data_IF_817283512308
#
_entry.id   IF_817283512308
#
_cell.length_a   1.000
_cell.length_b   1.000
_cell.length_c   1.000
_cell.angle_alpha   90.00
_cell.angle_beta   90.00
_cell.angle_gamma   90.00
#
_symmetry.space_group_name_H-M   'P 1'
#
loop_
_entity.id
_entity.type
_entity.pdbx_description
1 polymer ?
#
# COMPACT_ATOMS: atom_id res chain seq x y z
N UNK A 1 -13.10 11.46 18.54
CA UNK A 1 -12.99 11.35 20.04
C UNK A 1 -13.99 9.81 20.52
N UNK A 2 -13.28 9.02 21.16
CA UNK A 2 -14.01 7.98 22.13
C UNK A 2 -15.02 7.65 23.07
N UNK A 3 -16.34 6.92 21.82
CA UNK A 3 -16.99 6.73 22.36
C UNK A 3 -17.08 5.61 23.98
N UNK A 4 -17.99 6.11 24.54
CA UNK A 4 -17.55 5.20 26.29
C UNK A 4 -18.34 3.93 25.48
N UNK A 5 -19.56 3.77 25.33
CA UNK A 5 -20.31 2.20 24.47
C UNK A 5 -19.37 1.83 23.33
N UNK A 6 -18.31 2.33 23.03
CA UNK A 6 -17.39 1.45 22.13
C UNK A 6 -16.15 1.00 22.91
N UNK A 7 -15.66 1.86 23.91
CA UNK A 7 -14.33 0.77 24.89
C UNK A 7 -14.68 -0.06 25.57
N UNK A 8 -13.52 -0.73 26.00
CA UNK A 8 -13.30 -1.69 26.28
C UNK A 8 -13.90 -1.93 28.20
N UNK A 9 -14.59 -2.98 28.50
CA UNK A 9 -15.66 -2.78 29.74
C UNK A 9 -14.70 -3.46 30.86
N UNK A 10 -13.38 -4.02 30.74
CA UNK A 10 -12.29 -4.60 31.89
C UNK A 10 -10.92 -3.72 31.11
N UNK A 11 -10.03 -3.76 32.29
CA UNK A 11 -8.92 -3.29 32.26
C UNK A 11 -8.10 -3.41 31.04
N UNK A 12 -7.62 -2.76 30.48
CA UNK A 12 -6.99 -3.19 29.01
C UNK A 12 -5.39 -3.69 29.25
N UNK A 13 -5.27 -4.78 29.24
CA UNK A 13 -3.64 -5.28 29.57
C UNK A 13 -2.52 -4.88 28.27
N UNK A 14 -2.70 -4.90 26.60
CA UNK A 14 -2.08 -4.54 26.09
C UNK A 14 -2.30 -4.05 24.90
N UNK A 15 -1.64 -2.87 24.41
CA UNK A 15 -1.30 -1.71 23.31
C UNK A 15 -0.30 -2.37 22.15
N UNK A 16 -0.52 -2.49 20.91
CA UNK A 16 0.09 -2.84 19.59
C UNK A 16 0.14 -2.22 18.77
N UNK A 17 0.84 -1.30 18.29
CA UNK A 17 0.83 -0.67 16.96
C UNK A 17 0.48 -1.59 15.87
N UNK A 18 -0.38 -1.39 14.66
CA UNK A 18 -0.41 -1.97 13.82
C UNK A 18 0.81 -1.58 12.60
N UNK A 19 1.63 -1.92 11.70
CA UNK A 19 2.52 -1.38 10.75
C UNK A 19 1.99 -0.56 10.55
N UNK A 20 2.45 1.07 9.86
CA UNK A 20 1.63 1.94 9.21
C UNK A 20 1.16 1.71 7.20
N UNK A 21 1.98 0.50 7.23
CA UNK A 21 1.63 -0.10 5.85
C UNK A 21 1.07 -1.17 5.62
N UNK A 22 -0.01 -1.44 6.70
CA UNK A 22 -1.10 -2.32 6.92
C UNK A 22 -1.91 -2.01 7.60
N UNK A 23 -2.90 -2.41 7.33
CA UNK A 23 -4.90 -1.61 7.90
C UNK A 23 -5.45 -2.97 7.75
N UNK A 24 -6.02 -3.25 9.24
CA UNK A 24 -7.23 -3.85 8.80
C UNK A 24 -8.40 -3.54 8.76
N UNK A 25 -9.44 -3.92 7.68
CA UNK A 25 -10.69 -3.64 7.18
C UNK A 25 -11.62 -3.84 8.24
N UNK A 26 -12.61 -2.83 8.32
CA UNK A 26 -13.81 -3.37 9.14
C UNK A 26 -14.29 -5.12 8.98
N UNK A 27 -14.14 -5.71 7.27
CA UNK A 27 -14.00 -6.97 7.17
C UNK A 27 -13.46 -8.03 8.49
N UNK A 28 -12.44 -7.60 9.25
CA UNK A 28 -11.21 -8.48 9.39
C UNK A 28 -10.03 -8.77 8.61
N UNK A 29 -10.32 -8.23 6.87
CA UNK A 29 -8.95 -8.50 6.23
C UNK A 29 -8.14 -7.40 6.60
N UNK A 30 -6.78 -8.25 6.48
CA UNK A 30 -5.81 -7.55 7.05
C UNK A 30 -5.46 -6.72 5.09
N UNK A 31 -5.58 -5.41 4.69
CA UNK A 31 -5.12 -4.75 3.32
C UNK A 31 -3.34 -4.05 3.46
N UNK A 32 -2.92 -4.86 2.61
CA UNK A 32 -1.86 -3.76 2.60
C UNK A 32 -1.52 -2.36 1.54
N UNK A 33 -1.40 -1.20 2.55
CA UNK A 33 -1.89 -0.05 1.70
C UNK A 33 -0.38 0.49 1.05
N UNK A 34 -0.35 0.99 -0.29
CA UNK A 34 0.85 1.54 -0.48
C UNK A 34 1.32 2.99 -0.44
N UNK A 35 0.84 3.21 0.49
CA UNK A 35 1.51 4.46 1.31
C UNK A 35 0.92 4.27 2.58
N UNK A 36 2.19 4.62 3.14
CA UNK A 36 2.24 4.46 4.58
C UNK A 36 1.56 5.61 5.64
N UNK A 37 0.33 5.22 5.57
CA UNK A 37 -1.18 6.28 5.90
C UNK A 37 -2.05 5.16 6.65
N UNK A 38 -1.50 4.05 6.91
CA UNK A 38 -2.63 3.58 8.19
C UNK A 38 -1.83 4.16 9.61
N UNK A 39 -2.78 4.26 10.78
CA UNK A 39 -2.52 4.39 12.29
C UNK A 39 -3.74 3.64 12.93
N UNK A 40 -3.27 2.69 12.53
CA UNK A 40 -4.02 1.68 13.54
C UNK A 40 -3.16 1.00 14.75
N UNK A 41 -3.85 0.96 15.68
CA UNK A 41 -3.14 0.01 16.96
C UNK A 41 -4.62 -1.12 17.79
N UNK A 42 -3.98 -1.67 18.27
CA UNK A 42 -4.70 -3.13 18.98
C UNK A 42 -4.62 -2.45 20.27
N UNK A 43 -5.90 -2.98 21.17
CA UNK A 43 -5.73 -3.23 22.28
C UNK A 43 -6.49 -4.24 22.97
N UNK A 44 -5.75 -5.15 23.92
CA UNK A 44 -6.38 -6.69 24.43
C UNK A 44 -6.54 -5.96 25.80
N UNK A 45 -8.41 -6.60 26.46
CA UNK A 45 -8.55 -6.36 27.54
C UNK A 45 -9.01 -7.53 28.34
N UNK A 46 -9.20 -7.82 29.38
CA UNK A 46 -9.40 -9.07 30.53
C UNK A 46 -10.68 -9.38 30.09
N UNK A 47 -11.78 -8.63 29.38
CA UNK A 47 -12.93 -9.20 28.84
C UNK A 47 -13.06 -10.17 27.62
N UNK A 48 -11.40 -10.40 27.40
CA UNK A 48 -11.59 -11.53 26.22
C UNK A 48 -11.59 -10.44 24.95
N UNK A 49 -11.60 -9.52 24.72
CA UNK A 49 -11.95 -8.40 23.79
C UNK A 49 -10.76 -8.09 23.32
N UNK A 50 -10.56 -8.16 21.94
CA UNK A 50 -9.31 -7.41 21.00
C UNK A 50 -10.25 -6.21 20.20
N UNK A 51 -9.63 -5.08 20.77
CA UNK A 51 -10.46 -3.94 20.00
C UNK A 51 -9.19 -3.51 18.80
N UNK A 52 -9.51 -2.97 18.11
CA UNK A 52 -8.88 -2.56 16.91
C UNK A 52 -9.43 -0.81 16.57
N UNK A 53 -8.20 -0.32 16.90
CA UNK A 53 -8.56 0.74 16.50
C UNK A 53 -8.10 2.14 15.56
N UNK A 54 -8.61 2.62 15.07
CA UNK A 54 -8.21 3.35 13.81
C UNK A 54 -8.30 4.74 13.59
N UNK A 55 -6.85 5.64 13.82
CA UNK A 55 -6.67 6.90 14.84
C UNK A 55 -7.42 8.50 13.32
N UNK A 56 -7.55 7.26 11.81
CA UNK A 56 -7.41 8.49 11.03
C UNK A 56 -8.81 7.96 10.49
N UNK A 57 -9.54 6.81 10.54
CA UNK A 57 -10.57 6.64 10.39
C UNK A 57 -11.74 7.64 11.07
N UNK A 58 -12.40 8.50 10.51
CA UNK A 58 -13.36 9.41 11.08
C UNK A 58 -15.15 8.51 11.19
N UNK A 59 -14.95 7.99 11.51
CA UNK A 59 -16.66 7.61 11.84
C UNK A 59 -17.65 8.64 11.10
N UNK A 60 -18.09 8.15 10.09
CA UNK A 60 -19.16 9.03 10.11
C UNK A 60 -20.57 8.26 10.19
N UNK A 61 -21.75 8.26 10.46
CA UNK A 61 -23.00 7.47 10.57
C UNK A 61 -23.30 7.38 8.39
N UNK A 62 -22.55 8.56 7.75
CA UNK A 62 -22.97 8.26 6.22
C UNK A 62 -21.74 8.39 5.78
N UNK A 63 -22.19 8.10 4.55
CA UNK A 63 -21.09 8.27 3.36
C UNK A 63 -21.41 9.55 2.65
N UNK A 64 -20.61 10.11 2.54
CA UNK A 64 -19.98 11.21 1.86
C UNK A 64 -20.44 11.20 0.40
N UNK A 65 -21.28 12.14 -0.80
CA UNK A 65 -21.27 11.56 -1.79
C UNK A 65 -20.91 12.78 -3.13
N UNK A 66 -20.97 13.95 -1.99
CA UNK A 66 -20.37 14.91 -2.97
C UNK A 66 -20.14 16.64 -1.88
N UNK A 67 -19.18 17.16 -2.58
CA UNK A 67 -18.29 18.25 -1.77
C UNK A 67 -18.32 19.34 -2.19
N UNK A 68 -18.58 20.29 -2.00
CA UNK A 68 -17.87 21.55 -2.54
C UNK A 68 -17.25 22.95 -1.32
N UNK A 69 -16.67 23.58 -1.87
CA UNK A 69 -16.18 25.16 -0.57
C UNK A 69 -17.34 26.01 -1.60
N UNK A 70 -17.27 26.71 -0.28
CA UNK A 70 -18.27 28.10 -0.27
C UNK A 70 -17.14 29.06 -0.89
N UNK A 71 -17.87 30.07 -0.93
CA UNK A 71 -17.17 31.07 -1.00
C UNK A 71 -16.64 32.34 0.01
N UNK A 72 -17.14 31.39 1.02
CA UNK A 72 -16.05 31.72 2.56
C UNK A 72 -14.79 30.69 2.82
N UNK A 73 -13.95 31.32 3.12
CA UNK A 73 -12.79 31.05 3.43
C UNK A 73 -12.80 29.96 4.67
N UNK A 74 -12.61 28.98 4.74
CA UNK A 74 -12.55 27.52 5.84
C UNK A 74 -14.17 27.06 5.83
N UNK A 75 -14.80 27.41 5.08
CA UNK A 75 -15.96 26.73 4.75
C UNK A 75 -16.39 26.09 3.83
N UNK A 76 -16.81 24.61 4.03
CA UNK A 76 -17.55 23.74 2.87
C UNK A 76 -18.40 22.83 3.34
N UNK A 77 -19.10 22.45 1.85
CA UNK A 77 -20.16 21.71 2.47
C UNK A 77 -20.02 20.28 1.76
N UNK A 78 -20.45 18.99 3.06
CA UNK A 78 -20.60 18.00 2.42
C UNK A 78 -22.26 17.77 1.93
N UNK A 79 -22.64 16.68 0.89
CA UNK A 79 -23.70 16.01 0.38
C UNK A 79 -23.79 14.78 0.72
N UNK A 80 -24.82 14.13 1.46
CA UNK A 80 -24.52 12.78 2.01
C UNK A 80 -25.11 11.96 1.46
N UNK A 81 -25.37 10.53 1.46
CA UNK A 81 -26.07 9.45 0.99
C UNK A 81 -27.03 9.38 1.52
N UNK A 82 -27.87 9.82 2.34
CA UNK A 82 -29.07 10.01 3.46
C UNK A 82 -29.78 11.31 2.94
N UNK A 83 -29.09 12.06 1.85
CA UNK A 83 -29.87 13.34 1.64
C UNK A 83 -29.46 14.38 2.48
N UNK A 84 -28.82 14.55 3.06
CA UNK A 84 -28.59 16.00 4.39
C UNK A 84 -27.14 16.41 3.72
N UNK A 85 -27.61 17.64 3.81
CA UNK A 85 -26.33 19.03 3.20
C UNK A 85 -25.68 19.22 4.76
N UNK A 86 -24.31 18.94 4.45
CA UNK A 86 -23.78 19.38 6.05
C UNK A 86 -22.51 20.33 5.47
N UNK A 87 -22.90 21.67 6.41
CA UNK A 87 -22.01 22.73 6.19
C UNK A 87 -21.18 22.44 7.22
N UNK A 88 -19.56 22.88 6.91
CA UNK A 88 -18.83 22.72 7.77
C UNK A 88 -17.62 24.18 7.84
N UNK A 89 -17.50 24.10 8.90
CA UNK A 89 -16.52 25.64 9.31
C UNK A 89 -15.76 25.33 10.39
N UNK A 90 -14.29 25.55 9.33
CA UNK A 90 -13.21 25.08 10.32
C UNK A 90 -13.13 26.08 11.20
N UNK A 91 -13.36 27.33 11.63
CA UNK A 91 -12.85 28.12 12.35
C UNK A 91 -13.79 27.88 14.01
N UNK A 92 -15.17 27.63 13.41
CA UNK A 92 -16.12 27.07 14.47
C UNK A 92 -15.94 25.88 15.54
N UNK A 93 -16.07 25.16 14.12
CA UNK A 93 -15.82 23.72 14.94
C UNK A 93 -15.04 22.45 12.95
N UNK A 94 -13.89 22.22 13.91
CA UNK A 94 -13.30 20.78 13.24
C UNK A 94 -13.93 19.49 13.18
N UNK A 95 -14.65 19.62 14.08
CA UNK A 95 -14.93 17.78 14.28
C UNK A 95 -16.55 17.69 13.81
N UNK A 96 -17.17 18.79 13.86
CA UNK A 96 -18.97 18.37 13.80
C UNK A 96 -19.42 19.11 12.67
N UNK A 97 -20.07 18.86 11.89
CA UNK A 97 -20.89 19.96 11.22
C UNK A 97 -21.41 21.45 12.19
N UNK A 98 -21.10 22.23 11.67
CA UNK A 98 -22.00 23.29 12.30
C UNK A 98 -23.61 23.58 11.92
N UNK A 99 -23.62 22.77 10.56
CA UNK A 99 -25.56 22.88 10.43
C UNK A 99 -25.56 21.82 9.38
N UNK A 100 -26.79 21.42 9.53
CA UNK A 100 -27.04 19.88 9.05
C UNK A 100 -28.07 20.13 8.28
N UNK A 101 -28.69 20.06 6.83
CA UNK A 101 -30.02 20.13 6.61
C UNK A 101 -30.39 19.13 5.84
N UNK A 102 -31.43 18.07 6.05
CA UNK A 102 -32.35 17.37 5.00
C UNK A 102 -32.93 18.29 4.00
N UNK A 103 -31.84 18.00 2.74
CA UNK A 103 -32.62 18.21 1.72
C UNK A 103 -33.37 17.27 0.98
N UNK A 104 -33.00 16.22 0.76
CA UNK A 104 -33.76 14.66 0.20
C UNK A 104 -33.43 14.01 0.87
N UNK A 105 -34.24 12.70 1.18
CA UNK A 105 -34.47 11.46 1.25
C UNK A 105 -33.58 10.43 0.58
N UNK A 106 -32.56 11.45 -0.41
CA UNK A 106 -32.20 9.84 -1.40
C UNK A 106 -30.82 10.97 -1.43
N UNK A 107 -29.48 9.86 -2.15
CA UNK A 107 -28.01 10.79 -2.06
C UNK A 107 -27.99 11.86 -3.18
N UNK A 108 -27.35 12.98 -2.31
CA UNK A 108 -26.82 14.42 -3.16
C UNK A 108 -25.54 13.47 -4.02
N UNK A 109 -25.85 13.87 -5.32
CA UNK A 109 -24.92 13.30 -6.31
C UNK A 109 -23.94 14.56 -6.78
N UNK A 110 -24.83 15.83 -6.79
CA UNK A 110 -24.26 16.80 -7.01
C UNK A 110 -24.26 17.60 -6.44
N UNK A 111 -22.73 18.64 -5.82
CA UNK A 111 -23.03 19.84 -5.14
C UNK A 111 -22.19 21.32 -5.92
N UNK A 112 -22.70 21.73 -6.26
CA UNK A 112 -21.90 23.21 -7.56
C UNK A 112 -22.42 24.51 -6.65
N UNK A 113 -21.02 25.50 -6.73
CA UNK A 113 -20.74 26.43 -6.20
C UNK A 113 -21.26 27.97 -7.42
N UNK A 114 -22.07 28.54 -7.67
CA UNK A 114 -21.98 29.90 -8.44
C UNK A 114 -21.98 30.87 -7.92
N UNK A 115 -21.30 32.01 -8.55
CA UNK A 115 -21.02 33.28 -7.99
C UNK A 115 -21.54 34.25 -9.33
N UNK A 116 -22.70 34.76 -9.13
CA UNK A 116 -23.55 35.24 -9.67
C UNK A 116 -22.89 37.21 -9.74
N UNK A 117 -21.96 37.68 -10.72
CA UNK A 117 -21.12 38.68 -10.84
C UNK A 117 -22.32 40.17 -10.73
N UNK A 118 -23.26 39.60 -11.00
CA UNK A 118 -24.32 40.78 -11.14
C UNK A 118 -24.74 41.35 -10.38
N UNK A 119 -25.35 40.58 -9.27
CA UNK A 119 -26.38 40.83 -8.26
C UNK A 119 -25.63 40.48 -6.63
N UNK A 120 -24.94 40.31 -6.53
CA UNK A 120 -23.70 39.97 -5.40
C UNK A 120 -24.34 38.86 -4.58
N UNK A 121 -26.00 37.98 -5.30
CA UNK A 121 -26.59 36.89 -4.31
C UNK A 121 -25.52 35.72 -4.96
N UNK A 122 -25.02 34.46 -3.91
CA UNK A 122 -23.90 33.52 -4.40
C UNK A 122 -25.06 32.60 -3.78
N UNK A 123 -25.06 31.40 -5.22
CA UNK A 123 -25.99 30.47 -5.65
C UNK A 123 -25.28 29.31 -4.84
N UNK A 124 -25.87 28.34 -4.47
CA UNK A 124 -25.58 26.79 -3.88
C UNK A 124 -26.62 25.80 -4.82
N UNK A 125 -25.91 25.14 -5.76
CA UNK A 125 -26.81 24.14 -6.43
C UNK A 125 -26.41 22.23 -5.62
N UNK A 126 -27.53 21.85 -4.97
CA UNK A 126 -27.65 20.72 -4.68
C UNK A 126 -28.26 19.80 -5.63
N UNK A 127 -27.91 18.74 -6.47
CA UNK A 127 -28.81 17.80 -7.06
C UNK A 127 -28.69 16.37 -6.28
N UNK A 128 -29.98 15.74 -6.74
CA UNK A 128 -29.93 14.43 -6.09
C UNK A 128 -30.04 13.49 -7.24
N UNK A 129 -29.93 12.23 -6.48
CA UNK A 129 -30.00 10.85 -7.51
C UNK A 129 -31.45 11.28 -8.49
N UNK A 130 -32.67 11.49 -8.12
CA UNK A 130 -34.09 11.63 -8.58
C UNK A 130 -33.79 12.63 -9.59
N UNK A 131 -32.78 13.31 -10.01
CA UNK A 131 -32.73 14.45 -10.70
C UNK A 131 -33.63 15.44 -10.26
N UNK A 132 -33.83 15.97 -9.37
CA UNK A 132 -33.84 16.59 -8.52
C UNK A 132 -32.95 17.93 -7.93
N UNK A 133 -33.17 19.09 -8.54
CA UNK A 133 -31.99 20.32 -8.10
C UNK A 133 -32.83 20.84 -7.67
N UNK A 134 -31.97 21.76 -6.14
CA UNK A 134 -32.33 22.62 -5.63
C UNK A 134 -31.18 23.74 -5.75
N UNK A 135 -31.51 25.29 -5.52
CA UNK A 135 -30.85 25.73 -5.42
C UNK A 135 -30.86 26.74 -4.06
N UNK A 136 -30.11 26.61 -3.09
CA UNK A 136 -29.86 28.14 -1.92
C UNK A 136 -29.06 29.06 -2.52
N UNK A 137 -29.13 30.04 -1.00
CA UNK A 137 -28.40 31.14 -1.53
C UNK A 137 -27.88 31.36 0.07
N UNK A 138 -26.32 31.81 -0.52
CA UNK A 138 -25.77 31.54 0.87
C UNK A 138 -25.39 33.06 1.59
N UNK A 139 -25.79 33.03 2.68
CA UNK A 139 -26.20 34.60 3.52
C UNK A 139 -25.08 35.50 3.42
N UNK A 140 -25.03 36.67 2.86
CA UNK A 140 -24.64 37.85 3.31
C UNK A 140 -23.88 38.24 3.79
N UNK A 141 -22.53 37.77 3.97
CA UNK A 141 -21.99 38.60 5.83
C UNK A 141 -21.53 39.93 5.32
N UNK A 142 -20.73 40.97 6.36
CA UNK A 142 -20.45 42.00 6.17
C UNK A 142 -18.90 41.91 5.89
N UNK A 143 -17.94 42.92 5.01
CA UNK A 143 -17.42 42.42 3.97
C UNK A 143 -15.79 42.72 4.57
N UNK A 144 -15.90 43.12 6.49
CA UNK A 144 -14.95 43.52 7.08
C UNK A 144 -14.50 42.19 7.93
N UNK A 145 -15.56 40.96 8.17
CA UNK A 145 -15.61 40.11 8.41
C UNK A 145 -15.09 38.91 7.43
N UNK A 146 -14.62 38.89 6.33
CA UNK A 146 -13.95 38.04 5.12
C UNK A 146 -12.91 38.11 4.56
N UNK A 147 -12.07 39.87 5.14
CA UNK A 147 -10.90 39.71 5.52
C UNK A 147 -10.12 39.15 6.57
N UNK A 148 -10.68 39.02 7.11
CA UNK A 148 -10.00 38.86 9.08
C UNK A 148 -10.17 37.44 9.06
N UNK A 149 -11.21 36.94 8.46
CA UNK A 149 -10.96 35.52 8.39
C UNK A 149 -10.66 34.84 7.03
N UNK A 150 -9.92 35.46 5.99
CA UNK A 150 -9.36 35.43 5.44
C UNK A 150 -7.75 35.28 5.18
N UNK A 151 -7.35 36.13 6.60
CA UNK A 151 -6.09 35.68 7.17
C UNK A 151 -5.53 35.31 8.06
N UNK A 152 -7.27 34.53 8.66
CA UNK A 152 -6.76 33.18 9.75
C UNK A 152 -6.91 32.16 9.16
N UNK A 153 -7.54 32.00 8.12
CA UNK A 153 -7.28 30.70 7.60
C UNK A 153 -6.45 30.75 6.65
N UNK A 154 -5.26 31.88 5.91
CA UNK A 154 -4.12 31.62 6.05
C UNK A 154 -3.46 30.75 6.51
N UNK A 155 -3.55 31.51 8.07
CA UNK A 155 -2.51 31.74 9.14
C UNK A 155 -2.73 30.09 10.31
N UNK A 156 -4.02 29.79 9.83
CA UNK A 156 -4.40 27.90 10.05
C UNK A 156 -4.08 27.08 9.25
N UNK A 157 -3.91 27.37 7.47
CA UNK A 157 -3.43 26.33 6.55
C UNK A 157 -1.77 25.91 7.08
N UNK A 158 -0.95 27.21 7.11
CA UNK A 158 0.45 27.34 7.25
C UNK A 158 0.83 26.26 8.81
N UNK A 159 0.05 27.04 10.00
CA UNK A 159 0.35 25.95 11.03
C UNK A 159 0.00 24.53 11.35
N UNK A 160 -0.85 24.06 10.29
CA UNK A 160 -1.16 22.87 9.49
C UNK A 160 0.19 22.16 9.01
N UNK A 161 0.34 23.14 7.71
CA UNK A 161 1.84 22.55 7.41
C UNK A 161 3.25 22.73 7.96
N UNK A 162 3.02 23.40 8.63
CA UNK A 162 4.25 23.57 9.86
C UNK A 162 4.13 22.26 10.80
N UNK A 163 2.64 22.35 11.27
CA UNK A 163 2.64 20.70 12.54
C UNK A 163 3.19 19.72 11.41
N UNK A 164 2.55 19.59 10.39
CA UNK A 164 2.82 18.24 9.48
C UNK A 164 4.47 18.05 9.15
N UNK A 165 4.58 19.42 8.77
CA UNK A 165 6.47 19.20 8.86
C UNK A 165 7.44 18.73 10.04
N UNK A 166 6.74 19.37 10.85
CA UNK A 166 7.51 18.93 12.62
C UNK A 166 7.42 17.62 12.48
N UNK A 167 5.94 16.80 12.72
CA UNK A 167 5.81 15.53 13.19
C UNK A 167 6.74 14.67 11.84
N UNK A 168 6.43 14.90 10.46
CA UNK A 168 7.75 14.14 9.51
C UNK A 168 8.85 13.75 10.09
N UNK A 169 9.63 15.26 10.61
CA UNK A 169 10.98 15.56 10.81
C UNK A 169 11.36 14.90 12.12
N UNK A 170 10.42 14.68 13.24
CA UNK A 170 9.79 14.11 14.44
C UNK A 170 9.95 12.31 13.99
N UNK A 171 8.99 11.84 13.27
CA UNK A 171 9.04 10.46 12.99
C UNK A 171 10.50 10.33 12.40
N UNK A 172 11.06 10.77 11.38
CA UNK A 172 12.47 10.42 10.54
C UNK A 172 13.21 10.18 12.20
N UNK A 173 13.58 10.86 12.60
CA UNK A 173 14.41 11.17 13.70
C UNK A 173 13.71 10.32 15.06
N UNK A 174 13.31 9.88 14.81
CA UNK A 174 12.39 8.26 16.21
C UNK A 174 12.90 7.01 15.14
N UNK A 175 12.20 7.01 13.64
CA UNK A 175 12.94 6.27 13.52
C UNK A 175 14.43 5.89 13.44
N UNK A 176 15.04 6.29 13.34
CA UNK A 176 16.67 6.10 13.14
C UNK A 176 17.14 6.37 14.69
N UNK A 177 16.53 6.73 15.48
CA UNK A 177 17.21 6.53 17.13
C UNK A 177 16.92 6.14 17.92
N UNK A 178 15.78 5.36 17.54
CA UNK A 178 15.35 4.43 18.41
C UNK A 178 15.52 2.62 18.74
N UNK A 179 16.93 2.92 19.95
CA UNK A 179 18.00 1.70 19.92
C UNK A 179 17.25 0.24 19.93
N UNK A 180 15.61 0.05 20.15
CA UNK A 180 14.91 -1.11 19.85
C UNK A 180 14.83 -1.08 18.32
N UNK A 181 14.22 -0.15 17.86
CA UNK A 181 14.27 -0.33 16.47
C UNK A 181 15.87 -0.50 15.50
N UNK A 182 16.36 -0.40 16.29
CA UNK A 182 18.20 -0.93 15.79
C UNK A 182 18.71 -1.57 15.64
N UNK A 183 18.50 -1.96 17.16
CA UNK A 183 19.20 -3.23 17.19
C UNK A 183 17.81 -4.74 16.45
N UNK A 184 16.71 -4.11 16.20
CA UNK A 184 16.04 -5.41 15.28
C UNK A 184 16.14 -5.09 13.67
N UNK A 185 16.68 -4.06 13.37
CA UNK A 185 17.83 -3.74 12.41
C UNK A 185 19.02 -4.56 11.98
N UNK A 186 19.38 -4.60 12.63
CA UNK A 186 21.37 -5.26 13.00
C UNK A 186 21.11 -6.51 13.22
N UNK A 187 20.27 -7.15 14.15
CA UNK A 187 19.89 -8.89 14.22
C UNK A 187 19.19 -9.21 12.83
N UNK A 188 18.44 -8.67 12.14
CA UNK A 188 18.10 -9.47 10.60
C UNK A 188 19.15 -9.26 9.99
N UNK A 189 20.28 -8.12 9.90
CA UNK A 189 21.16 -8.20 8.86
C UNK A 189 22.38 -9.26 9.53
N UNK A 190 22.25 -9.36 10.97
CA UNK A 190 23.53 -10.61 11.23
C UNK A 190 22.78 -12.10 11.33
N UNK A 191 21.44 -12.20 11.21
CA UNK A 191 20.80 -13.46 10.22
C UNK A 191 21.13 -13.97 9.26
N UNK A 192 20.57 -13.10 8.30
CA UNK A 192 20.79 -12.88 6.73
C UNK A 192 22.54 -13.11 6.44
N UNK A 193 23.22 -12.16 7.10
CA UNK A 193 24.65 -12.77 7.03
C UNK A 193 25.31 -13.93 7.70
N UNK A 194 24.48 -14.74 8.45
CA UNK A 194 24.65 -15.88 8.80
C UNK A 194 24.39 -17.43 8.03
N UNK A 195 23.46 -16.74 7.43
CA UNK A 195 22.79 -17.63 6.51
C UNK A 195 23.29 -17.84 5.41
N UNK A 196 23.78 -16.57 4.76
CA UNK A 196 24.84 -16.63 3.99
C UNK A 196 26.13 -17.43 4.08
N UNK A 197 26.51 -17.56 4.74
CA UNK A 197 27.95 -17.87 5.29
C UNK A 197 28.09 -19.56 5.31
N UNK A 198 26.48 -19.80 6.09
CA UNK A 198 26.53 -21.30 5.97
C UNK A 198 25.98 -21.73 4.94
N UNK A 199 25.13 -21.40 3.97
CA UNK A 199 24.68 -21.96 2.15
C UNK A 199 26.17 -21.90 1.70
N UNK A 200 26.88 -21.04 1.95
CA UNK A 200 28.40 -21.61 1.74
C UNK A 200 29.14 -22.39 1.73
N UNK A 201 29.01 -22.71 2.90
CA UNK A 201 29.91 -23.55 3.77
C UNK A 201 29.28 -24.92 3.24
N UNK A 202 28.04 -25.16 2.74
CA UNK A 202 27.45 -26.54 2.65
C UNK A 202 27.81 -26.56 0.60
N UNK A 203 27.78 -25.39 0.18
CA UNK A 203 28.22 -25.41 -0.98
C UNK A 203 29.57 -25.71 -1.26
N UNK A 204 30.68 -25.42 -0.61
CA UNK A 204 31.89 -26.02 -0.66
C UNK A 204 32.05 -27.69 -0.05
N UNK A 205 31.02 -28.09 0.96
CA UNK A 205 31.08 -29.29 1.09
C UNK A 205 30.54 -30.09 0.07
N UNK A 206 29.69 -29.61 -0.63
CA UNK A 206 28.83 -30.84 -1.66
C UNK A 206 29.86 -30.84 -2.69
N UNK A 207 30.65 -29.84 -3.35
CA UNK A 207 31.50 -29.55 -4.28
C UNK A 207 32.91 -30.76 -3.38
N UNK A 208 33.50 -30.78 -2.68
CA UNK A 208 34.27 -31.52 -2.16
C UNK A 208 34.00 -32.91 -2.21
N UNK A 209 32.52 -33.12 -1.80
CA UNK A 209 32.39 -34.36 -1.54
C UNK A 209 32.23 -34.96 -3.40
N UNK A 210 31.60 -34.27 -4.05
CA UNK A 210 31.73 -34.61 -5.27
C UNK A 210 33.05 -35.01 -6.51
N UNK A 211 34.11 -34.36 -6.03
CA UNK A 211 35.08 -34.35 -6.18
C UNK A 211 35.80 -35.80 -5.64
N UNK A 212 35.71 -36.01 -4.48
CA UNK A 212 36.12 -37.42 -3.83
C UNK A 212 34.98 -38.36 -4.56
N UNK A 213 33.77 -38.07 -4.88
CA UNK A 213 33.43 -39.42 -6.07
C UNK A 213 33.77 -39.99 -7.11
N UNK A 214 34.02 -38.56 -7.84
CA UNK A 214 34.95 -38.72 -9.16
C UNK A 214 36.06 -39.29 -8.77
N UNK A 215 37.01 -39.12 -8.00
CA UNK A 215 38.04 -39.72 -7.91
C UNK A 215 38.45 -41.16 -7.48
N UNK A 216 37.39 -41.28 -6.65
CA UNK A 216 37.27 -43.29 -5.95
C UNK A 216 36.36 -43.54 -7.58
N UNK A 217 35.89 -42.93 -8.37
CA UNK A 217 34.91 -43.76 -9.73
C UNK A 217 36.35 -44.11 -10.55
N UNK A 218 37.69 -42.63 -10.94
CA UNK A 218 38.24 -43.09 -11.67
C UNK A 218 39.33 -44.04 -10.66
N UNK A 219 39.71 -43.66 -9.45
CA UNK A 219 40.32 -45.14 -9.11
C UNK A 219 40.15 -46.44 -9.40
N UNK A 220 38.67 -46.64 -9.63
CA UNK A 220 37.93 -47.99 -9.60
C UNK A 220 38.13 -48.41 -11.25
N UNK A 221 38.30 -47.55 -12.27
CA UNK A 221 37.84 -47.51 -13.47
C UNK A 221 39.51 -48.16 -13.76
N UNK A 222 41.31 -48.20 -13.14
CA UNK A 222 42.46 -47.52 -13.09
C UNK A 222 42.72 -49.14 -12.04
N UNK A 223 42.07 -49.77 -11.53
CA UNK A 223 42.17 -50.90 -10.79
C UNK A 223 42.38 -52.03 -11.68
N UNK A 224 43.27 -52.52 -12.02
CA UNK A 224 42.89 -53.97 -12.80
C UNK A 224 42.21 -55.28 -11.97
N UNK A 225 41.30 -55.76 -12.85
CA UNK A 225 39.88 -56.99 -12.25
C UNK A 225 40.93 -58.08 -12.18
N UNK A 226 40.69 -58.44 -10.81
CA UNK A 226 40.92 -59.70 -10.70
C UNK A 226 40.72 -61.02 -11.62
N UNK A 227 41.91 -61.96 -12.13
CA UNK A 227 41.68 -62.42 -13.52
C UNK A 227 40.22 -63.59 -12.81
N UNK A 228 39.68 -64.04 -11.25
CA UNK A 228 39.11 -64.62 -11.09
C UNK A 228 37.20 -64.07 -11.14
N UNK A 229 37.50 -62.29 -11.43
CA UNK A 229 36.35 -61.41 -11.68
C UNK A 229 36.38 -61.61 -12.98
N UNK A 230 37.36 -61.38 -13.67
CA UNK A 230 36.99 -61.61 -15.38
C UNK A 230 36.53 -63.08 -16.34
N UNK A 231 37.02 -64.34 -15.18
CA UNK A 231 36.39 -65.65 -15.49
C UNK A 231 35.21 -65.37 -15.27
N UNK A 232 34.77 -65.06 -14.08
CA UNK A 232 33.20 -65.34 -13.55
C UNK A 232 32.66 -64.62 -14.01
N UNK A 233 33.46 -63.39 -14.93
CA UNK A 233 32.29 -62.62 -15.70
C UNK A 233 31.93 -63.17 -17.29
N UNK A 234 33.32 -63.62 -17.47
CA UNK A 234 33.14 -64.60 -19.14
C UNK A 234 32.48 -66.05 -18.68
N UNK A 235 32.25 -66.93 -17.70
CA UNK A 235 31.29 -67.56 -17.54
C UNK A 235 30.10 -66.63 -17.38
N UNK A 236 29.28 -65.93 -16.61
CA UNK A 236 28.21 -65.15 -17.20
C UNK A 236 27.83 -64.71 -18.40
N UNK A 237 28.73 -64.82 -19.23
CA UNK A 237 28.41 -64.85 -20.64
C UNK A 237 28.29 -65.88 -21.28
N UNK A 238 29.17 -66.36 -21.23
CA UNK A 238 28.67 -68.24 -21.46
C UNK A 238 27.50 -68.72 -21.12
N UNK A 239 27.71 -68.66 -19.82
CA UNK A 239 25.63 -68.86 -19.54
C UNK A 239 24.73 -68.78 -20.16
N UNK A 240 25.22 -66.99 -20.06
CA UNK A 240 23.91 -66.18 -21.07
C UNK A 240 23.63 -66.73 -21.96
N UNK A 241 24.22 -66.95 -23.21
CA UNK A 241 24.64 -67.72 -24.37
C UNK A 241 23.94 -68.66 -24.44
N UNK A 242 24.05 -69.54 -23.81
CA UNK A 242 23.29 -70.96 -23.28
C UNK A 242 22.00 -70.97 -23.29
N UNK A 243 22.01 -70.45 -22.09
CA UNK A 243 20.45 -70.17 -21.92
C UNK A 243 19.72 -69.53 -22.97
N UNK A 244 19.65 -68.48 -23.43
CA UNK A 244 18.94 -68.34 -24.84
C UNK A 244 18.78 -69.33 -25.98
N UNK A 245 19.51 -69.87 -26.10
CA UNK A 245 19.83 -71.05 -27.03
C UNK A 245 19.31 -71.93 -26.87
N UNK A 246 18.96 -72.55 -25.03
CA UNK A 246 18.35 -73.74 -24.69
C UNK A 246 16.69 -73.14 -24.53
N UNK A 247 16.58 -72.23 -24.25
CA UNK A 247 14.80 -71.26 -24.61
C UNK A 247 14.52 -71.08 -26.06
N UNK A 248 15.41 -70.94 -26.67
CA UNK A 248 14.70 -70.73 -27.82
C UNK A 248 14.49 -69.41 -28.17
N UNK A 249 14.94 -68.48 -27.17
CA UNK A 249 15.23 -67.36 -27.53
C UNK A 249 15.66 -66.02 -28.38
N UNK A 250 15.47 -65.31 -29.26
CA UNK A 250 16.15 -64.84 -30.53
C UNK A 250 16.18 -63.33 -29.55
N UNK A 251 17.70 -62.49 -29.79
CA UNK A 251 18.30 -61.99 -29.00
C UNK A 251 17.31 -61.26 -29.42
N UNK A 252 17.39 -60.48 -30.56
CA UNK A 252 16.61 -59.60 -31.07
C UNK A 252 15.28 -59.13 -31.09
N UNK A 253 14.36 -59.91 -30.94
CA UNK A 253 13.30 -60.20 -30.44
C UNK A 253 12.88 -59.89 -29.10
N UNK A 254 13.75 -60.63 -28.15
CA UNK A 254 14.00 -60.09 -26.95
C UNK A 254 14.43 -58.71 -26.09
N UNK A 255 15.13 -57.82 -27.31
CA UNK A 255 15.91 -56.62 -26.92
C UNK A 255 13.81 -55.76 -27.29
N UNK A 256 13.33 -55.93 -28.86
CA UNK A 256 12.48 -55.50 -29.03
C UNK A 256 10.94 -55.65 -27.89
N UNK A 257 10.89 -57.16 -27.11
CA UNK A 257 10.37 -56.86 -26.09
C UNK A 257 10.62 -56.09 -24.93
N UNK A 258 11.94 -55.58 -24.72
CA UNK A 258 12.46 -55.39 -23.82
C UNK A 258 12.63 -53.89 -23.69
N UNK A 259 12.57 -53.39 -24.69
CA UNK A 259 12.55 -51.89 -25.16
C UNK A 259 10.48 -51.17 -24.90
N UNK A 260 9.94 -51.41 -24.54
CA UNK A 260 8.74 -50.31 -24.43
C UNK A 260 8.71 -51.05 -22.63
N UNK A 261 9.14 -52.03 -21.92
CA UNK A 261 9.06 -52.25 -20.67
C UNK A 261 10.19 -51.56 -19.88
N UNK A 262 11.43 -50.91 -20.73
CA UNK A 262 11.96 -50.47 -20.53
C UNK A 262 11.98 -48.74 -20.46
N UNK A 263 11.20 -48.30 -21.63
CA UNK A 263 10.59 -46.71 -21.81
C UNK A 263 9.52 -46.69 -20.52
N UNK A 264 8.21 -47.49 -20.48
CA UNK A 264 7.65 -47.54 -19.34
C UNK A 264 8.50 -47.39 -17.84
N UNK A 265 9.84 -47.74 -17.87
CA UNK A 265 9.99 -48.39 -16.14
C UNK A 265 10.69 -46.65 -16.38
N UNK A 266 11.42 -46.18 -17.49
CA UNK A 266 11.96 -44.94 -17.56
C UNK A 266 11.09 -43.81 -17.36
N UNK A 267 9.87 -43.83 -18.34
CA UNK A 267 8.35 -42.77 -17.94
C UNK A 267 8.02 -43.01 -16.62
N UNK A 268 8.02 -43.94 -15.73
CA UNK A 268 7.55 -44.21 -14.48
C UNK A 268 8.36 -43.62 -13.24
N UNK A 269 9.59 -43.91 -13.86
CA UNK A 269 10.80 -43.23 -13.18
C UNK A 269 11.11 -41.77 -13.44
N UNK A 270 11.08 -40.69 -14.63
CA UNK A 270 10.30 -39.71 -14.88
C UNK A 270 9.54 -39.20 -14.34
N UNK A 271 8.25 -39.69 -14.42
CA UNK A 271 6.76 -39.34 -13.48
C UNK A 271 7.13 -39.08 -12.00
N UNK A 272 7.64 -40.10 -11.28
CA UNK A 272 8.79 -40.35 -9.97
C UNK A 272 9.57 -39.52 -9.91
N UNK A 273 10.05 -39.16 -10.66
CA UNK A 273 11.65 -38.33 -10.87
C UNK A 273 11.17 -36.45 -10.76
N UNK A 274 9.87 -36.16 -11.75
CA UNK A 274 9.01 -35.25 -11.32
C UNK A 274 8.47 -34.71 -10.06
N UNK A 275 7.58 -35.97 -9.69
CA UNK A 275 7.24 -35.99 -8.73
C UNK A 275 7.82 -35.62 -7.25
N UNK A 276 8.94 -36.31 -7.48
CA UNK A 276 10.26 -36.23 -6.72
C UNK A 276 10.68 -34.73 -6.45
N UNK A 277 10.82 -33.88 -7.74
CA UNK A 277 11.56 -32.80 -8.27
C UNK A 277 10.19 -31.66 -7.48
N UNK A 278 9.02 -32.12 -8.24
CA UNK A 278 7.93 -31.06 -7.64
C UNK A 278 7.85 -30.80 -6.15
N UNK A 279 8.21 -32.04 -5.18
CA UNK A 279 8.16 -31.97 -4.17
C UNK A 279 9.19 -30.94 -3.00
N UNK A 280 10.81 -31.31 -3.78
CA UNK A 280 11.38 -31.18 -3.54
C UNK A 280 11.40 -29.50 -3.72
N UNK A 281 10.88 -29.03 -4.91
CA UNK A 281 10.70 -27.54 -5.36
C UNK A 281 9.38 -26.90 -4.66
N UNK A 282 8.82 -28.38 -4.14
CA UNK A 282 7.37 -27.72 -3.46
C UNK A 282 7.92 -25.96 -2.16
N UNK A 283 8.91 -26.30 -1.24
CA UNK A 283 9.05 -25.40 -1.00
C UNK A 283 9.47 -23.89 -1.27
N UNK A 284 10.52 -24.31 -2.98
CA UNK A 284 10.92 -23.29 -3.43
C UNK A 284 9.61 -22.72 -4.03
N UNK A 285 8.80 -23.34 -4.97
CA UNK A 285 7.74 -23.19 -5.45
C UNK A 285 6.65 -21.80 -4.49
N UNK A 286 6.74 -22.99 -2.88
CA UNK A 286 6.04 -21.95 -1.92
C UNK A 286 6.82 -20.71 -1.72
N UNK A 287 7.95 -21.07 -1.58
CA UNK A 287 8.84 -19.73 -1.49
C UNK A 287 8.69 -18.76 -2.45
N UNK A 288 8.49 -18.93 -3.93
CA UNK A 288 8.48 -18.75 -5.15
C UNK A 288 7.20 -17.52 -5.15
N UNK A 289 6.14 -19.01 -5.06
CA UNK A 289 4.47 -18.17 -4.66
C UNK A 289 4.39 -17.18 -3.48
N UNK A 290 5.26 -17.52 -2.48
CA UNK A 290 4.96 -16.38 -1.20
C UNK A 290 6.29 -15.57 -1.77
N UNK A 291 7.29 -15.30 -2.69
CA UNK A 291 7.63 -14.38 -3.30
C UNK A 291 7.25 -13.79 -4.65
N UNK A 292 5.50 -14.27 -5.43
CA UNK A 292 4.74 -13.90 -6.22
C UNK A 292 3.93 -13.47 -5.17
N UNK A 293 2.79 -13.53 -4.63
CA UNK A 293 1.99 -13.17 -3.70
C UNK A 293 2.74 -12.23 -2.97
N UNK A 294 3.69 -12.38 -2.30
CA UNK A 294 4.55 -11.35 -1.56
C UNK A 294 5.79 -10.82 -2.23
N UNK A 295 5.60 -10.74 -3.46
CA UNK A 295 6.76 -10.32 -4.79
C UNK A 295 7.59 -8.90 -3.86
N UNK A 296 6.67 -7.96 -3.83
CA UNK A 296 7.03 -6.74 -3.12
C UNK A 296 7.78 -6.95 -1.49
N UNK A 297 7.92 -7.53 -1.16
CA UNK A 297 9.06 -8.18 -0.30
C UNK A 297 10.50 -8.11 -0.07
N UNK A 298 10.80 -9.00 -0.81
CA UNK A 298 12.63 -8.85 -1.48
C UNK A 298 13.00 -7.71 -2.59
N UNK A 299 12.00 -7.85 -3.53
CA UNK A 299 12.58 -6.69 -4.61
C UNK A 299 12.01 -5.56 -4.20
N UNK A 300 11.27 -5.24 -2.90
CA UNK A 300 11.21 -3.65 -2.67
C UNK A 300 12.10 -4.00 -1.22
N UNK A 301 12.73 -4.76 -0.58
CA UNK A 301 14.20 -4.40 0.06
C UNK A 301 15.11 -3.82 -0.28
N UNK A 302 15.34 -4.17 -1.76
CA UNK A 302 16.44 -3.84 -2.41
C UNK A 302 15.27 -2.11 -3.32
N UNK A 303 14.22 -2.27 -3.42
CA UNK A 303 13.79 -1.13 -4.33
C UNK A 303 13.05 0.09 -3.39
N UNK A 304 13.32 -0.11 -1.93
CA UNK A 304 12.46 0.69 -1.37
C UNK A 304 13.27 1.75 -0.64
N UNK A 305 14.91 1.22 -0.82
CA UNK A 305 15.68 2.82 -1.05
C UNK A 305 15.78 3.34 -2.16
N UNK A 306 16.00 3.09 -3.55
CA UNK A 306 15.24 3.44 -4.86
C UNK A 306 13.92 4.04 -4.46
N UNK A 307 12.61 3.49 -4.92
CA UNK A 307 11.23 4.02 -4.93
C UNK A 307 11.25 4.86 -3.40
N UNK A 308 11.51 4.86 -1.97
CA UNK A 308 11.41 5.62 -1.30
C UNK A 308 11.81 7.27 -1.60
N UNK A 309 13.20 7.06 -2.38
CA UNK A 309 13.69 8.35 -2.75
C UNK A 309 12.82 8.85 -4.40
N UNK A 310 12.29 7.78 -4.99
CA UNK A 310 11.99 8.44 -6.36
C UNK A 310 10.20 8.85 -5.84
N UNK A 311 9.60 8.32 -4.49
CA UNK A 311 8.20 8.70 -4.42
C UNK A 311 8.17 9.90 -3.49
N UNK A 312 9.66 10.40 -2.80
CA UNK A 312 9.59 11.54 -1.88
C UNK A 312 10.22 12.69 -3.21
N UNK A 313 10.56 12.26 -4.11
CA UNK A 313 10.94 13.37 -5.26
C UNK A 313 9.83 13.51 -5.86
N UNK A 314 9.31 12.90 -6.56
CA UNK A 314 7.84 12.57 -7.07
C UNK A 314 6.40 13.87 -6.30
N UNK A 315 6.57 13.11 -4.94
CA UNK A 315 5.54 13.75 -4.18
C UNK A 315 6.13 15.61 -3.64
N UNK A 316 7.31 15.57 -3.77
CA UNK A 316 7.73 16.77 -3.84
C UNK A 316 8.12 17.56 -4.78
N UNK A 317 7.81 17.13 -6.16
CA UNK A 317 7.53 17.99 -7.52
C UNK A 317 6.03 18.03 -7.40
N UNK A 318 5.42 16.98 -7.21
CA UNK A 318 3.70 17.37 -7.05
C UNK A 318 3.46 18.15 -6.10
N UNK A 319 3.85 18.39 -4.90
CA UNK A 319 4.06 19.25 -3.41
C UNK A 319 3.96 20.86 -4.45
N UNK A 320 5.14 20.68 -5.68
CA UNK A 320 5.94 22.34 -5.53
C UNK A 320 4.97 22.94 -6.78
N UNK A 321 4.85 21.61 -7.99
CA UNK A 321 3.50 22.15 -8.92
C UNK A 321 1.85 22.89 -8.14
N UNK A 322 1.06 21.85 -6.99
CA UNK A 322 0.70 22.42 -6.55
C UNK A 322 0.86 24.13 -5.76
N UNK A 323 1.87 23.99 -5.28
CA UNK A 323 2.31 25.13 -4.47
C UNK A 323 2.36 26.47 -5.77
N UNK A 324 2.78 26.05 -6.75
CA UNK A 324 2.91 26.95 -8.20
C UNK A 324 1.54 27.65 -8.18
N UNK A 325 0.65 26.53 -8.27
CA UNK A 325 -0.88 26.76 -8.95
C UNK A 325 -1.07 27.71 -7.76
N UNK A 326 -0.97 27.66 -6.54
CA UNK A 326 -1.61 28.32 -5.32
C UNK A 326 -0.87 29.40 -5.36
N UNK A 327 0.03 29.91 -5.90
CA UNK A 327 0.59 31.50 -5.88
C UNK A 327 0.15 31.84 -6.71
N UNK A 328 -0.22 31.16 -8.35
CA UNK A 328 -0.86 31.77 -9.42
C UNK A 328 -2.22 32.18 -9.11
N UNK A 329 -2.89 31.53 -8.31
CA UNK A 329 -4.43 31.57 -8.13
C UNK A 329 -4.25 32.90 -7.08
N UNK A 330 -3.36 32.90 -6.09
CA UNK A 330 -3.26 33.87 -5.09
C UNK A 330 -3.17 35.39 -6.06
N UNK A 331 -2.22 35.25 -6.71
CA UNK A 331 -1.50 36.41 -7.08
C UNK A 331 -2.81 36.95 -8.14
N UNK A 332 -3.36 36.11 -9.11
CA UNK A 332 -4.55 36.48 -9.58
C UNK A 332 -5.79 37.01 -9.01
N UNK A 333 -6.21 36.74 -7.44
CA UNK A 333 -7.08 37.19 -6.63
C UNK A 333 -6.43 38.65 -5.80
N UNK A 334 -5.69 38.63 -5.73
CA UNK A 334 -4.53 39.66 -5.40
C UNK A 334 -4.96 41.07 -6.69
N UNK A 335 -4.53 40.53 -7.65
CA UNK A 335 -4.70 41.50 -8.66
C UNK A 335 -6.68 42.05 -8.85
N UNK A 336 -7.36 41.10 -9.02
CA UNK A 336 -8.70 41.48 -8.92
C UNK A 336 -9.22 42.08 -7.94
N UNK A 337 -8.76 42.22 -6.44
CA UNK A 337 -8.82 42.81 -6.06
C UNK A 337 -8.42 44.51 -5.49
N UNK A 338 -7.48 44.32 -6.42
CA UNK A 338 -6.50 45.72 -6.36
C UNK A 338 -7.24 46.54 -7.50
N UNK A 339 -7.77 45.77 -8.74
CA UNK A 339 -8.35 46.67 -9.47
C UNK A 339 -9.67 46.87 -9.68
N UNK A 340 -10.14 46.22 -8.39
CA UNK A 340 -11.47 46.09 -8.02
C UNK A 340 -11.52 48.05 -7.27
N UNK A 341 -10.61 47.63 -5.98
CA UNK A 341 -10.72 48.82 -5.37
C UNK A 341 -10.22 50.24 -6.28
N UNK A 342 -9.49 50.08 -7.09
CA UNK A 342 -8.90 51.22 -7.98
C UNK A 342 -10.48 51.75 -8.85
N UNK A 343 -11.13 51.13 -9.29
CA UNK A 343 -12.62 51.25 -9.91
C UNK A 343 -13.69 52.09 -8.73
N UNK A 344 -14.06 51.10 -7.68
CA UNK A 344 -14.63 51.82 -6.63
C UNK A 344 -13.79 53.12 -6.35
N UNK A 345 -12.76 53.75 -6.38
CA UNK A 345 -12.58 54.89 -5.71
C UNK A 345 -12.39 55.84 -7.27
N UNK A 346 -12.75 55.21 -8.01
CA UNK A 346 -12.60 56.36 -9.43
C UNK A 346 -14.74 56.64 -9.45
N UNK A 347 -15.07 55.76 -9.29
CA UNK A 347 -16.29 55.57 -9.07
C UNK A 347 -17.23 57.05 -7.96
N UNK A 348 -16.39 57.12 -6.76
CA UNK A 348 -16.74 57.75 -5.66
C UNK A 348 -16.08 59.60 -6.13
N UNK A 349 -14.85 59.46 -6.94
CA UNK A 349 -14.61 60.70 -7.05
C UNK A 349 -15.50 61.03 -7.87
N UNK A 350 -15.58 60.59 -9.03
CA UNK A 350 -17.18 60.65 -10.38
C UNK A 350 -18.19 61.39 -9.13
N UNK A 351 -18.62 60.54 -8.75
CA UNK A 351 -20.15 61.45 -7.75
C UNK A 351 -19.76 62.24 -7.32
N UNK A 352 -18.73 62.63 -6.65
CA UNK A 352 -18.20 63.61 -5.80
C UNK A 352 -18.51 65.08 -7.01
N UNK A 353 -17.80 65.07 -7.84
CA UNK A 353 -17.66 65.94 -8.65
C UNK A 353 -18.91 66.10 -9.66
N UNK A 354 -20.23 65.35 -9.80
CA UNK A 354 -21.74 65.95 -10.19
C UNK A 354 -22.27 66.16 -8.85
N UNK A 355 -22.21 66.38 -7.58
CA UNK A 355 -22.57 66.80 -6.82
C UNK A 355 -22.24 68.21 -6.24
N UNK A 356 -21.27 68.80 -7.03
CA UNK A 356 -20.43 70.09 -7.13
C UNK A 356 -21.11 71.59 -7.83
N UNK A 357 -21.90 70.90 -8.81
CA UNK A 357 -22.43 71.34 -9.82
C UNK A 357 -23.86 71.32 -9.67
#
# INVERSE_FOLDING_TARGET
MSDRDHSHELPIRQIQWLPSNYRIEPSGKLTKLSTCSSCQFMTTSEDGTLAIWDLLRRKSDCTYTACCWSNRPGIFLMGTSLGDLEIWDIEKRANKPVLTQTISKKPITLLSLRVLCKQDFKLIGAGDCNSAFRIFEEPAEIKDDILEKGDWFEEYVWREIRRKKIFSSWQKNFLQNDATIITRRQTRMDEEHRLKLEMTRIKLHREHEERLKLEAEEKIRKMSKSKDIIWKLHQQDTMKKVLLEKKKFVPQELEEKRLPLIRLTEERNLKMNKGRNEIALRDKYFDDFVSLEFSDYDLEKKNQNSKQRYNMVEDEKIIDIYLQKFYKIRNETRKIMAEKSISKFARIKAKKVTKKL
#
